data_IF_206329723373
#
_entry.id   IF_206329723373
#
_cell.length_a   1.000
_cell.length_b   1.000
_cell.length_c   1.000
_cell.angle_alpha   90.00
_cell.angle_beta   90.00
_cell.angle_gamma   90.00
#
_symmetry.space_group_name_H-M   'P 1'
#
loop_
_entity.id
_entity.type
_entity.pdbx_description
1 polymer ?
#
# COMPACT_ATOMS: atom_id res chain seq x y z
N UNK A 1 -4.46 1.17 27.59
CA UNK A 1 -3.59 2.13 27.12
C UNK A 1 -3.12 1.78 25.81
N UNK A 2 -3.33 2.58 24.95
CA UNK A 2 -3.03 1.99 23.41
C UNK A 2 -2.10 2.10 23.24
N UNK A 3 -1.07 1.29 23.06
CA UNK A 3 0.19 0.79 23.09
C UNK A 3 1.24 0.78 21.87
N UNK A 4 -0.21 -0.57 21.27
CA UNK A 4 0.42 -1.48 20.19
C UNK A 4 -0.54 -0.41 18.95
N UNK A 5 -0.06 -0.07 17.93
CA UNK A 5 -0.37 0.54 16.30
C UNK A 5 0.38 -0.12 15.08
N UNK A 6 -0.82 -0.45 14.64
CA UNK A 6 -0.28 -1.24 13.75
C UNK A 6 -1.03 -0.20 12.14
N UNK A 7 -0.54 -0.42 11.35
CA UNK A 7 -0.27 0.39 9.85
C UNK A 7 -0.31 -0.69 8.90
N UNK A 8 -1.73 -0.30 7.83
CA UNK A 8 -1.51 -0.62 6.24
C UNK A 8 -0.29 0.20 5.76
N UNK A 9 0.21 -0.45 4.61
CA UNK A 9 1.54 0.58 3.78
C UNK A 9 0.51 0.73 2.31
N UNK A 10 -0.29 0.48 1.56
CA UNK A 10 -0.40 0.75 0.69
C UNK A 10 -1.87 1.66 0.91
N UNK A 11 -1.47 2.90 -0.11
CA UNK A 11 -2.20 4.34 0.30
C UNK A 11 -2.19 4.58 1.88
N UNK A 12 -1.18 4.34 2.87
CA UNK A 12 -1.62 4.83 4.16
C UNK A 12 -0.53 5.16 4.54
N UNK A 13 0.86 4.45 4.43
CA UNK A 13 1.89 5.08 4.23
C UNK A 13 2.94 5.18 3.58
N UNK A 14 2.45 4.98 2.06
CA UNK A 14 3.12 5.23 0.74
C UNK A 14 1.88 5.36 -0.24
N UNK A 15 2.16 6.13 -1.37
CA UNK A 15 1.34 6.43 -2.67
C UNK A 15 1.15 5.31 -3.49
N UNK A 16 0.43 4.21 -2.96
CA UNK A 16 0.75 3.14 -3.78
C UNK A 16 -0.24 3.52 -4.98
N UNK A 17 -1.37 3.90 -4.72
CA UNK A 17 -2.07 3.90 -6.24
C UNK A 17 -1.05 5.61 -7.32
N UNK A 18 -0.74 6.25 -6.73
CA UNK A 18 -0.12 7.32 -7.37
C UNK A 18 1.19 6.56 -8.23
N UNK A 19 1.73 5.86 -7.18
CA UNK A 19 2.92 4.99 -7.64
C UNK A 19 2.34 4.25 -9.01
N UNK A 20 1.35 3.53 -8.77
CA UNK A 20 1.23 2.41 -10.02
C UNK A 20 0.63 3.18 -11.29
N UNK A 21 0.30 3.94 -11.16
CA UNK A 21 -0.29 5.24 -12.32
C UNK A 21 0.94 5.87 -12.86
N UNK A 22 1.60 6.21 -11.97
CA UNK A 22 2.97 6.98 -12.46
C UNK A 22 3.91 5.96 -13.25
N UNK A 23 3.99 5.18 -12.52
CA UNK A 23 5.41 4.00 -13.02
C UNK A 23 4.57 3.62 -14.61
N UNK A 24 3.41 3.30 -14.64
CA UNK A 24 2.54 2.57 -15.81
C UNK A 24 2.89 3.86 -17.26
N UNK A 25 2.65 5.26 -16.63
CA UNK A 25 2.01 6.10 -17.53
C UNK A 25 3.62 6.54 -17.83
N UNK A 26 4.96 6.49 -17.26
CA UNK A 26 6.41 6.46 -17.67
C UNK A 26 6.94 5.33 -18.35
N UNK A 27 6.51 4.27 -18.14
CA UNK A 27 6.77 2.95 -18.80
C UNK A 27 6.26 3.21 -20.53
N UNK A 28 4.74 3.61 -20.66
CA UNK A 28 4.20 3.69 -21.64
C UNK A 28 5.20 5.03 -22.45
N UNK A 29 5.14 5.89 -22.03
CA UNK A 29 6.27 7.04 -22.60
C UNK A 29 7.54 6.66 -22.89
N UNK A 30 8.21 5.86 -22.35
CA UNK A 30 9.61 5.14 -22.46
C UNK A 30 9.38 4.22 -23.86
N UNK A 31 8.21 3.44 -24.03
CA UNK A 31 8.00 2.60 -25.24
C UNK A 31 8.17 3.56 -26.02
N UNK A 32 7.02 4.64 -26.36
CA UNK A 32 7.15 5.33 -27.42
C UNK A 32 8.10 6.32 -27.91
N UNK A 33 8.75 7.11 -27.15
CA UNK A 33 9.99 7.50 -27.32
C UNK A 33 11.11 6.02 -28.02
N UNK A 34 10.84 4.72 -27.91
CA UNK A 34 11.62 4.26 -28.66
C UNK A 34 11.60 3.48 -29.92
N UNK A 35 10.31 4.55 -30.34
CA UNK A 35 9.77 4.54 -32.38
C UNK A 35 8.79 3.98 -32.06
N UNK A 36 7.45 3.48 -30.90
CA UNK A 36 6.71 2.64 -31.35
C UNK A 36 5.47 3.54 -32.11
N UNK A 37 5.25 2.75 -32.79
CA UNK A 37 4.23 3.29 -33.93
C UNK A 37 2.78 3.71 -33.46
N UNK A 38 2.34 2.88 -32.40
CA UNK A 38 0.97 3.04 -32.13
C UNK A 38 0.86 4.08 -30.92
N UNK A 39 -0.12 4.80 -31.04
CA UNK A 39 -0.21 5.21 -29.30
C UNK A 39 -0.39 5.61 -28.33
N UNK A 40 0.06 6.13 -27.36
CA UNK A 40 0.33 5.77 -25.96
C UNK A 40 -1.11 5.45 -25.62
N UNK A 41 -2.18 6.21 -25.95
CA UNK A 41 -3.47 5.30 -25.12
C UNK A 41 -4.24 4.23 -25.73
N UNK A 42 -3.43 3.88 -26.65
CA UNK A 42 -3.70 2.52 -27.17
C UNK A 42 -3.49 1.03 -26.31
N UNK A 43 -1.61 1.52 -26.14
CA UNK A 43 -0.80 0.69 -25.36
C UNK A 43 -1.62 0.90 -23.68
N UNK A 44 -2.02 2.57 -23.36
CA UNK A 44 -2.24 2.11 -22.26
C UNK A 44 -3.77 1.30 -21.60
N UNK A 45 -4.74 1.53 -23.00
CA UNK A 45 -5.59 1.03 -22.98
C UNK A 45 -5.82 -0.81 -22.64
N UNK A 46 -4.68 -1.65 -23.55
CA UNK A 46 -4.60 -2.58 -23.47
C UNK A 46 -3.75 -3.23 -22.69
N UNK A 47 -2.50 -2.01 -22.03
CA UNK A 47 -2.14 -2.86 -20.51
C UNK A 47 -3.27 -3.04 -19.63
N UNK A 48 -4.03 -2.12 -19.41
CA UNK A 48 -5.06 -1.79 -18.62
C UNK A 48 -6.37 -3.43 -18.48
N UNK A 49 -6.45 -3.83 -19.83
CA UNK A 49 -7.54 -4.88 -20.30
C UNK A 49 -6.34 -6.39 -19.75
N UNK A 50 -5.21 -6.42 -20.24
CA UNK A 50 -4.07 -7.11 -19.42
C UNK A 50 -4.22 -7.22 -17.66
N UNK A 51 -4.15 -6.47 -17.28
CA UNK A 51 -4.00 -5.96 -15.48
C UNK A 51 -5.43 -6.58 -14.96
N UNK A 52 -6.31 -6.33 -16.00
CA UNK A 52 -7.98 -7.02 -15.50
C UNK A 52 -8.15 -8.11 -15.51
N UNK A 53 -7.52 -8.83 -16.51
CA UNK A 53 -7.38 -10.45 -17.22
C UNK A 53 -6.68 -11.02 -16.17
N UNK A 54 -5.19 -10.62 -16.12
CA UNK A 54 -4.25 -11.30 -15.23
C UNK A 54 -4.18 -11.22 -13.87
N UNK A 55 -4.87 -10.34 -13.61
CA UNK A 55 -4.15 -9.41 -11.94
C UNK A 55 -3.06 -9.01 -11.92
N UNK A 56 -2.72 -7.79 -11.10
CA UNK A 56 -2.19 -7.12 -10.99
C UNK A 56 -0.45 -7.46 -10.91
N UNK A 57 -0.75 -8.72 -10.28
CA UNK A 57 0.90 -9.62 -10.18
C UNK A 57 1.38 -9.94 -11.33
N UNK A 58 0.97 -10.46 -12.31
CA UNK A 58 1.30 -10.97 -13.27
C UNK A 58 2.84 -10.25 -14.11
N UNK A 59 3.34 -11.18 -14.46
CA UNK A 59 5.17 -10.36 -14.46
C UNK A 59 5.26 -10.34 -15.89
N UNK A 60 4.44 -10.12 -17.17
CA UNK A 60 4.67 -10.10 -18.45
C UNK A 60 3.49 -8.77 -18.86
N UNK A 61 2.86 -7.96 -17.96
CA UNK A 61 1.98 -6.98 -18.83
C UNK A 61 2.33 -6.43 -19.76
N UNK A 62 3.40 -6.20 -20.05
CA UNK A 62 3.69 -4.91 -21.29
C UNK A 62 4.09 -5.65 -22.25
N UNK A 63 5.00 -7.00 -22.01
CA UNK A 63 4.87 -8.06 -23.35
C UNK A 63 3.33 -8.64 -23.80
N UNK A 64 2.84 -9.01 -23.33
CA UNK A 64 1.77 -8.87 -23.47
C UNK A 64 0.45 -8.43 -24.29
N UNK A 65 0.41 -7.19 -23.56
CA UNK A 65 0.02 -5.95 -23.74
C UNK A 65 0.23 -5.43 -25.22
N UNK A 66 1.74 -5.22 -25.89
CA UNK A 66 2.25 -4.86 -26.54
C UNK A 66 2.30 -6.46 -28.34
N UNK A 67 1.74 -7.40 -27.83
CA UNK A 67 1.67 -8.30 -28.40
C UNK A 67 0.49 -8.35 -28.79
N UNK A 68 -0.65 -8.39 -28.13
CA UNK A 68 -1.67 -8.47 -28.17
C UNK A 68 -2.57 -6.84 -29.88
N UNK A 69 -1.21 -6.07 -29.58
CA UNK A 69 -1.17 -4.60 -30.64
C UNK A 69 -0.59 -4.92 -31.74
N UNK A 70 -0.18 -6.60 -31.35
CA UNK A 70 -0.11 -7.03 -33.08
C UNK A 70 1.62 -6.32 -33.51
N UNK A 71 2.48 -5.57 -32.60
CA UNK A 71 3.94 -5.18 -32.19
C UNK A 71 5.07 -6.52 -31.97
N UNK A 72 5.44 -6.01 -33.41
CA UNK A 72 6.55 -7.36 -33.45
C UNK A 72 8.31 -6.27 -32.96
N UNK A 73 9.22 -7.41 -32.58
CA UNK A 73 10.36 -7.28 -32.08
C UNK A 73 10.16 -6.66 -30.71
N UNK A 74 9.84 -6.79 -30.02
CA UNK A 74 8.95 -6.27 -28.37
C UNK A 74 10.04 -6.04 -27.56
N UNK A 75 10.88 -6.82 -28.12
CA UNK A 75 12.00 -6.87 -26.38
C UNK A 75 12.50 -5.59 -26.41
N UNK A 76 12.94 -4.54 -27.16
CA UNK A 76 13.41 -3.25 -27.29
C UNK A 76 12.24 -2.65 -26.82
N UNK A 77 10.60 -2.30 -26.60
CA UNK A 77 10.00 -1.96 -25.65
C UNK A 77 9.75 -2.12 -24.54
N UNK A 78 9.73 -3.71 -24.56
CA UNK A 78 9.47 -4.14 -22.85
C UNK A 78 10.76 -3.76 -22.00
N UNK A 79 11.62 -3.84 -22.34
CA UNK A 79 13.09 -2.67 -21.47
C UNK A 79 12.83 -1.92 -21.52
N UNK A 80 12.71 -0.80 -22.25
CA UNK A 80 12.14 0.40 -21.97
C UNK A 80 11.11 1.00 -20.94
N UNK A 81 10.22 0.08 -20.80
CA UNK A 81 9.20 -0.01 -20.17
C UNK A 81 9.45 -0.12 -18.60
N UNK A 82 9.83 -1.45 -18.51
CA UNK A 82 10.86 -2.41 -17.72
C UNK A 82 11.81 -0.65 -17.11
N UNK A 83 12.80 -0.51 -17.41
CA UNK A 83 13.62 0.29 -17.38
C UNK A 83 12.89 1.65 -16.66
N UNK A 84 12.00 2.55 -17.42
CA UNK A 84 11.03 3.53 -16.90
C UNK A 84 10.04 2.98 -15.79
N UNK A 85 10.00 1.82 -15.84
CA UNK A 85 8.96 1.79 -14.29
C UNK A 85 10.10 1.49 -12.89
N UNK A 86 11.05 0.74 -12.94
CA UNK A 86 11.83 0.77 -12.33
C UNK A 86 12.55 2.02 -11.67
N UNK A 87 12.55 3.22 -12.55
CA UNK A 87 13.52 4.43 -11.68
C UNK A 87 11.97 5.21 -11.47
N UNK A 88 11.05 4.81 -11.66
CA UNK A 88 9.74 5.44 -11.33
C UNK A 88 9.68 5.08 -9.56
N UNK A 89 9.74 3.48 -9.76
CA UNK A 89 9.80 3.18 -8.00
C UNK A 89 10.69 3.39 -7.60
N UNK A 90 11.94 4.09 -7.97
CA UNK A 90 13.20 3.64 -6.81
C UNK A 90 12.72 5.45 -6.94
N UNK A 91 12.44 6.28 -7.65
CA UNK A 91 12.12 7.94 -7.08
C UNK A 91 11.06 8.22 -6.04
N UNK A 92 9.71 7.11 -5.75
CA UNK A 92 8.64 7.65 -5.38
C UNK A 92 8.91 7.37 -3.90
N UNK A 93 8.70 7.79 -2.96
CA UNK A 93 9.04 8.51 -1.41
C UNK A 93 7.33 7.94 -0.61
N UNK A 94 7.52 7.80 0.78
CA UNK A 94 6.42 7.84 1.26
C UNK A 94 5.89 8.99 1.52
N UNK A 95 4.88 9.05 1.96
CA UNK A 95 3.91 10.22 2.68
C UNK A 95 4.73 10.95 3.58
N UNK A 96 4.88 12.36 3.21
CA UNK A 96 6.04 13.43 3.86
C UNK A 96 6.41 12.98 5.09
N UNK A 97 4.98 13.40 5.67
CA UNK A 97 4.96 13.67 7.53
C UNK A 97 5.16 11.48 7.81
N UNK A 98 5.11 10.90 7.27
CA UNK A 98 5.03 9.08 8.05
C UNK A 98 6.42 9.24 9.00
N UNK A 99 7.97 9.52 8.26
CA UNK A 99 8.93 8.99 9.40
C UNK A 99 8.96 10.07 10.55
N UNK A 100 8.75 11.17 10.37
CA UNK A 100 8.15 11.76 11.63
C UNK A 100 7.53 11.77 12.85
N UNK A 101 5.86 10.99 12.03
CA UNK A 101 5.32 10.16 12.92
C UNK A 101 5.25 8.63 13.30
N UNK A 102 6.15 8.37 12.49
CA UNK A 102 6.64 7.36 13.37
C UNK A 102 7.76 7.14 14.60
N UNK A 103 9.01 8.30 14.01
CA UNK A 103 9.67 8.55 14.96
C UNK A 103 9.16 9.17 16.53
N UNK A 104 8.05 9.57 16.32
CA UNK A 104 7.55 10.17 17.57
C UNK A 104 6.42 9.20 18.35
N UNK A 105 5.72 8.43 17.44
CA UNK A 105 5.07 7.13 18.21
C UNK A 105 6.34 6.24 19.11
N UNK A 106 7.44 6.51 18.22
CA UNK A 106 8.69 5.74 19.54
C UNK A 106 9.05 6.19 20.36
N UNK A 107 9.06 7.20 20.16
CA UNK A 107 9.70 8.31 21.18
C UNK A 107 8.41 8.40 22.29
N UNK A 108 6.87 8.37 21.76
CA UNK A 108 5.96 7.94 22.76
C UNK A 108 5.75 6.74 23.47
N UNK A 109 6.83 5.81 23.36
CA UNK A 109 7.18 4.38 23.81
C UNK A 109 5.79 3.39 23.02
N UNK A 110 5.11 3.93 22.14
CA UNK A 110 4.25 2.77 21.33
C UNK A 110 5.25 1.81 20.50
N UNK A 111 4.73 0.93 20.45
CA UNK A 111 5.44 -0.50 19.60
C UNK A 111 4.30 -0.55 18.22
N UNK A 112 5.23 -0.76 16.73
CA UNK A 112 4.67 -0.68 15.50
C UNK A 112 4.94 -1.46 14.85
N UNK A 113 3.95 -1.86 14.29
CA UNK A 113 3.25 -3.17 13.25
C UNK A 113 3.03 -2.66 12.04
N UNK A 114 3.43 -3.52 11.15
CA UNK A 114 2.89 -3.39 10.22
C UNK A 114 1.13 -4.77 9.80
N UNK A 115 -0.06 -4.26 9.36
CA UNK A 115 -0.75 -5.07 8.94
C UNK A 115 -0.99 -5.41 7.68
N UNK A 116 -0.73 -5.91 6.68
CA UNK A 116 -1.01 -5.40 5.01
C UNK A 116 -1.44 -7.01 4.11
N UNK A 117 -1.82 -7.11 2.93
CA UNK A 117 -2.18 -8.48 2.33
C UNK A 117 -1.51 -8.17 0.92
N UNK A 118 -0.84 -8.89 0.28
CA UNK A 118 -0.62 -9.15 -0.70
C UNK A 118 1.06 -9.93 -0.78
N UNK A 119 2.22 -9.82 -1.71
CA UNK A 119 2.83 -11.05 -1.59
C UNK A 119 4.25 -10.14 -0.39
N UNK A 120 4.36 -11.02 0.49
CA UNK A 120 5.39 -10.58 2.10
C UNK A 120 6.78 -9.90 0.87
N UNK A 121 6.99 -10.38 0.00
CA UNK A 121 7.84 -9.93 -0.59
C UNK A 121 8.44 -8.59 -0.95
N UNK A 122 6.91 -8.28 -1.54
CA UNK A 122 6.67 -6.96 -2.13
C UNK A 122 6.72 -5.78 -0.94
N UNK A 123 5.44 -6.60 -0.13
CA UNK A 123 5.43 -5.06 1.15
C UNK A 123 6.94 -5.03 1.69
N UNK A 124 7.85 -6.39 2.03
CA UNK A 124 9.05 -5.40 2.31
C UNK A 124 10.08 -5.22 1.56
N UNK A 125 10.42 -4.76 0.23
CA UNK A 125 10.33 -4.41 -0.65
C UNK A 125 10.12 -2.57 -0.62
N UNK A 126 8.84 -2.51 -0.57
CA UNK A 126 8.28 -0.91 -0.16
C UNK A 126 9.11 -0.42 1.29
N UNK A 127 8.78 -1.17 2.33
CA UNK A 127 9.28 -0.66 3.63
C UNK A 127 11.14 -0.50 3.34
N UNK A 128 11.71 -1.47 3.07
CA UNK A 128 13.35 -0.92 2.99
C UNK A 128 13.30 -0.06 1.72
N UNK A 129 12.95 -0.19 0.57
CA UNK A 129 13.74 1.17 -0.37
C UNK A 129 13.14 2.26 0.57
N UNK A 130 11.90 2.31 1.08
CA UNK A 130 11.59 3.99 2.09
C UNK A 130 12.33 4.22 2.82
N UNK A 131 13.28 3.47 3.58
CA UNK A 131 13.71 3.25 4.81
C UNK A 131 12.82 3.30 6.05
N UNK A 132 11.83 2.41 6.12
CA UNK A 132 11.28 2.48 7.19
C UNK A 132 11.22 1.01 8.49
N UNK A 133 11.91 0.27 7.48
CA UNK A 133 11.79 -1.15 7.95
C UNK A 133 11.94 -1.06 9.76
N UNK A 134 13.21 -0.32 9.97
CA UNK A 134 13.71 -0.15 11.73
C UNK A 134 12.92 0.37 12.43
N UNK A 135 11.61 0.99 12.38
CA UNK A 135 10.60 1.50 13.03
C UNK A 135 9.63 0.70 13.66
N UNK A 136 9.70 -0.95 12.70
CA UNK A 136 8.68 -1.86 12.55
C UNK A 136 9.33 -2.93 13.57
N UNK A 137 8.59 -3.69 14.59
CA UNK A 137 8.75 -4.48 15.59
C UNK A 137 8.39 -6.37 15.29
N UNK A 138 7.14 -5.74 14.11
CA UNK A 138 6.92 -7.02 13.37
C UNK A 138 5.91 -6.20 12.37
N UNK A 139 6.30 -7.38 10.65
CA UNK A 139 5.53 -6.90 9.94
C UNK A 139 4.87 -8.76 9.68
N UNK A 140 3.10 -8.27 9.43
CA UNK A 140 2.54 -9.07 9.01
C UNK A 140 1.97 -8.90 8.05
N UNK A 141 1.70 -9.69 7.31
CA UNK A 141 1.55 -9.91 5.91
C UNK A 141 0.38 -11.06 5.59
N UNK A 142 -0.90 -11.21 4.97
CA UNK A 142 -1.65 -12.25 4.34
C UNK A 142 -1.51 -12.00 3.08
N UNK A 143 -1.12 -13.43 2.81
CA UNK A 143 -0.94 -13.82 1.45
C UNK A 143 -2.67 -14.16 0.63
N UNK A 144 -2.70 -14.07 -0.35
CA UNK A 144 -3.57 -14.62 -1.21
C UNK A 144 -4.18 -16.29 -1.05
N UNK A 145 -5.16 -16.86 -0.54
CA UNK A 145 -5.85 -17.75 -0.06
C UNK A 145 -5.68 -18.38 1.45
N UNK A 146 -5.56 -17.04 2.32
CA UNK A 146 -5.24 -16.97 3.64
C UNK A 146 -6.44 -16.43 4.17
N UNK A 147 -6.57 -15.73 4.99
CA UNK A 147 -7.51 -15.41 6.23
C UNK A 147 -7.92 -14.13 5.39
N UNK A 148 -6.84 -13.04 4.72
CA UNK A 148 -6.83 -12.35 4.45
C UNK A 148 -6.79 -10.77 5.42
N UNK A 149 -7.18 -9.74 5.79
CA UNK A 149 -7.11 -9.20 6.91
C UNK A 149 -8.76 -9.32 7.02
N UNK A 150 -9.57 -10.59 7.39
CA UNK A 150 -10.49 -10.55 8.18
C UNK A 150 -10.22 -10.36 10.02
N UNK A 151 -11.40 -10.01 10.60
CA UNK A 151 -11.23 -10.20 12.28
C UNK A 151 -10.25 -10.90 12.89
N UNK A 152 -10.35 -11.82 12.20
CA UNK A 152 -9.41 -12.90 12.33
C UNK A 152 -8.12 -12.55 12.46
N UNK A 153 -7.63 -12.60 11.60
CA UNK A 153 -5.80 -12.06 11.30
C UNK A 153 -5.96 -10.94 11.89
N UNK A 154 -6.79 -9.81 12.48
CA UNK A 154 -6.36 -8.67 13.54
C UNK A 154 -6.27 -9.23 14.96
N UNK A 155 -7.05 -10.08 15.38
CA UNK A 155 -6.81 -10.87 16.27
C UNK A 155 -5.60 -11.99 17.03
N UNK A 156 -5.44 -12.13 15.79
CA UNK A 156 -4.00 -13.26 15.46
C UNK A 156 -2.84 -12.44 15.36
N UNK A 157 -2.52 -11.41 14.75
CA UNK A 157 -1.68 -10.60 15.06
C UNK A 157 -1.57 -9.76 16.06
N UNK A 158 -2.82 -9.02 16.81
CA UNK A 158 -2.74 -8.79 17.91
C UNK A 158 -1.84 -9.69 18.88
N UNK A 159 -2.44 -11.10 19.12
CA UNK A 159 -1.80 -11.79 20.08
C UNK A 159 -0.31 -12.75 19.93
N UNK A 160 0.18 -12.52 18.90
CA UNK A 160 1.47 -12.15 18.19
C UNK A 160 2.38 -11.02 18.78
N UNK A 161 1.69 -10.01 18.86
CA UNK A 161 2.25 -8.67 18.92
C UNK A 161 2.26 -8.80 20.57
N UNK A 162 1.55 -10.01 21.39
CA UNK A 162 1.64 -9.67 23.27
C UNK A 162 0.75 -9.33 23.71
N UNK A 163 -0.46 -8.21 22.80
CA UNK A 163 -1.27 -7.45 22.84
C UNK A 163 -2.92 -7.77 23.21
N UNK A 164 -3.85 -7.27 23.74
CA UNK A 164 -4.79 -7.24 23.87
C UNK A 164 -5.79 -6.17 22.80
N UNK A 165 -6.26 -6.84 21.52
CA UNK A 165 -7.09 -5.94 21.00
C UNK A 165 -7.24 -4.69 21.45
N UNK A 166 -8.48 -4.21 22.52
CA UNK A 166 -8.34 -2.56 23.36
C UNK A 166 -7.10 -2.24 23.48
N UNK A 167 -5.85 -2.66 23.78
CA UNK A 167 -4.70 -2.13 23.72
C UNK A 167 -4.03 -1.45 22.42
N UNK A 168 -4.98 -2.13 21.15
CA UNK A 168 -4.44 -1.52 20.09
C UNK A 168 -5.25 -0.94 19.04
N UNK A 169 -4.13 -0.13 18.11
CA UNK A 169 -4.89 0.87 17.10
C UNK A 169 -4.50 0.31 15.90
N UNK A 170 -5.53 0.16 14.92
CA UNK A 170 -5.17 0.34 13.02
C UNK A 170 -5.37 0.80 12.95
N UNK A 171 -4.62 1.42 11.83
CA UNK A 171 -4.45 3.01 10.74
C UNK A 171 -4.27 2.53 9.37
N UNK A 172 -5.14 2.80 8.48
CA UNK A 172 -5.42 2.37 7.40
C UNK A 172 -6.61 3.22 6.47
N UNK A 173 -6.39 3.01 5.43
CA UNK A 173 -7.52 3.44 4.27
C UNK A 173 -8.40 3.29 3.60
N UNK A 174 -8.43 1.90 3.36
CA UNK A 174 -9.69 1.19 3.36
C UNK A 174 -10.91 0.56 4.61
N UNK A 175 -11.41 1.27 4.72
CA UNK A 175 -12.72 0.73 5.32
C UNK A 175 -12.95 -0.79 5.44
N UNK A 176 -13.49 -1.29 4.38
CA UNK A 176 -13.55 -3.00 4.35
C UNK A 176 -12.41 -3.90 4.87
N UNK A 177 -11.14 -3.40 4.61
CA UNK A 177 -9.94 -4.11 5.08
C UNK A 177 -9.17 -3.96 5.70
N UNK A 178 -9.01 -2.56 6.39
CA UNK A 178 -8.18 -1.97 8.00
C UNK A 178 -9.32 -1.76 8.95
N UNK A 179 -10.31 -0.76 8.49
CA UNK A 179 -11.17 -0.38 9.51
C UNK A 179 -12.43 -1.43 10.10
N UNK A 180 -13.51 -1.82 9.08
CA UNK A 180 -14.19 -2.76 9.95
C UNK A 180 -13.13 -4.09 9.88
N UNK A 181 -13.24 -4.63 9.49
CA UNK A 181 -12.39 -6.09 10.45
C UNK A 181 -11.47 -5.93 11.98
N UNK A 182 -10.48 -4.59 11.58
CA UNK A 182 -10.20 -4.79 12.97
C UNK A 182 -10.57 -4.00 14.13
N UNK A 183 -11.99 -3.12 13.68
CA UNK A 183 -12.84 -2.65 14.63
C UNK A 183 -13.78 -4.19 14.79
N UNK A 184 -14.27 -5.06 14.43
CA UNK A 184 -14.67 -5.69 14.93
C UNK A 184 -13.95 -6.95 15.70
N UNK A 185 -12.54 -6.77 15.58
CA UNK A 185 -11.15 -7.48 15.93
C UNK A 185 -11.53 -6.93 17.74
N UNK A 186 -12.16 -5.75 17.98
CA UNK A 186 -11.52 -5.04 19.26
C UNK A 186 -10.75 -4.20 19.66
N UNK A 187 -10.32 -3.63 18.00
CA UNK A 187 -9.15 -2.42 18.22
C UNK A 187 -9.85 -1.43 17.98
N UNK A 188 -9.32 -0.59 18.12
CA UNK A 188 -9.17 1.35 18.01
C UNK A 188 -8.56 1.26 16.76
N UNK A 189 -9.40 2.08 15.53
CA UNK A 189 -9.38 2.11 14.29
C UNK A 189 -9.00 4.07 13.41
N UNK A 190 -8.25 3.97 13.25
CA UNK A 190 -8.06 5.46 12.52
C UNK A 190 -8.13 5.21 11.01
N UNK A 191 -8.64 5.90 10.35
CA UNK A 191 -9.00 6.08 8.83
C UNK A 191 -8.37 6.82 8.31
N UNK A 192 -7.49 6.87 7.23
CA UNK A 192 -6.27 7.94 6.94
C UNK A 192 -7.67 7.85 5.42
N UNK A 193 -7.69 9.02 5.14
CA UNK A 193 -8.44 9.71 3.72
C UNK A 193 -7.02 9.55 2.85
N UNK A 194 -6.77 8.94 1.79
CA UNK A 194 -5.86 8.77 0.91
C UNK A 194 -6.56 7.71 -0.49
N UNK A 195 -5.59 8.00 -1.02
CA UNK A 195 -5.47 6.69 -2.29
C UNK A 195 -6.90 6.74 -3.41
N UNK A 196 -7.26 6.04 -4.35
CA UNK A 196 -8.62 5.81 -4.59
C UNK A 196 -10.06 5.64 -3.56
N UNK A 197 -9.54 5.58 -2.78
CA UNK A 197 -10.83 5.63 -1.23
C UNK A 197 -11.10 6.80 -0.34
N UNK A 198 -10.55 7.77 -0.87
CA UNK A 198 -10.64 9.01 -0.56
C UNK A 198 -11.77 9.69 -0.01
N UNK A 199 -12.47 9.68 -1.23
CA UNK A 199 -13.53 10.37 -1.55
C UNK A 199 -15.04 9.22 -1.25
N UNK A 200 -14.49 8.23 -0.29
CA UNK A 200 -15.68 7.33 0.01
C UNK A 200 -16.23 8.06 1.55
N UNK A 201 -17.94 7.45 1.30
CA UNK A 201 -18.61 8.75 2.36
C UNK A 201 -17.50 8.35 3.88
N UNK A 202 -17.39 9.70 4.64
CA UNK A 202 -17.45 9.33 5.79
C UNK A 202 -18.53 8.09 7.05
N UNK A 203 -17.80 7.02 6.87
CA UNK A 203 -18.79 6.13 8.06
C UNK A 203 -18.82 6.63 8.98
N UNK A 204 -19.71 5.90 9.81
CA UNK A 204 -19.23 5.73 11.63
C UNK A 204 -18.52 4.76 12.20
N UNK A 205 -17.64 3.63 10.87
CA UNK A 205 -17.22 2.95 11.40
C UNK A 205 -15.73 3.01 12.41
N UNK A 206 -15.23 4.09 11.71
CA UNK A 206 -14.17 4.17 12.62
C UNK A 206 -13.80 5.07 13.59
N UNK A 207 -13.21 4.80 14.74
CA UNK A 207 -13.22 5.73 15.42
C UNK A 207 -12.78 7.16 15.60
N UNK A 208 -11.55 6.94 14.44
CA UNK A 208 -11.05 8.22 14.00
C UNK A 208 -11.08 8.23 12.97
N UNK A 209 -11.01 9.57 12.46
CA UNK A 209 -11.11 10.01 10.82
C UNK A 209 -9.48 11.16 10.58
N UNK A 210 -9.30 11.14 9.18
CA UNK A 210 -8.28 11.99 8.92
C UNK A 210 -7.41 12.50 7.76
N UNK A 211 -6.96 13.14 7.34
CA UNK A 211 -5.82 13.48 6.48
C UNK A 211 -4.33 13.16 7.00
N UNK A 212 -4.08 13.31 8.25
CA UNK A 212 -2.83 13.03 8.15
C UNK A 212 -2.56 12.72 9.36
N UNK A 213 -1.91 11.97 9.19
CA UNK A 213 -1.28 10.55 10.25
C UNK A 213 -1.05 10.99 11.62
N UNK A 214 -0.23 12.29 11.62
CA UNK A 214 0.30 12.96 13.25
C UNK A 214 -1.08 12.57 14.27
N UNK A 215 -2.17 13.01 13.73
CA UNK A 215 -3.24 13.00 14.58
C UNK A 215 -3.08 11.37 15.66
N UNK A 216 -2.49 10.83 15.06
CA UNK A 216 -2.27 9.59 15.74
C UNK A 216 -1.69 9.78 17.03
N UNK A 217 -0.57 10.50 16.39
CA UNK A 217 0.02 10.71 17.63
C UNK A 217 -0.48 11.63 19.17
N UNK A 218 -1.11 12.08 19.24
CA UNK A 218 -2.13 13.36 19.69
C UNK A 218 -3.03 12.15 20.13
N UNK A 219 -3.75 10.98 18.92
CA UNK A 219 -4.83 10.56 20.15
C UNK A 219 -3.83 9.40 21.37
N UNK A 220 -2.78 8.77 20.46
CA UNK A 220 -1.80 8.06 21.53
C UNK A 220 -1.54 8.76 23.08
N UNK A 221 -1.48 10.00 22.56
CA UNK A 221 -0.84 10.59 24.19
C UNK A 221 -2.35 11.17 24.86
N UNK A 222 -3.09 11.15 24.36
CA UNK A 222 -4.70 10.89 25.69
C UNK A 222 -4.93 9.89 25.66
N UNK A 223 -4.68 8.47 25.07
CA UNK A 223 -4.64 7.27 25.72
C UNK A 223 -3.84 6.87 26.19
N UNK A 224 -3.34 7.14 26.65
CA UNK A 224 -1.76 6.48 27.55
C UNK A 224 -2.13 7.23 28.57
#
# INVERSE_FOLDING_TARGET
MVSFIFFDIDDTLFPSTEFSELARRNAIHAIVRMGLECGEGDVEKMLEEVIKERGSNYPHHFDEALKRLGVKNRAKYVAAAVAAYHDTKIAILPYPEVPAMLAALKQAGAKLYIASEGLEVKQWDKLIRMHLEYYFDEVFVSEKGELGKSPEFYRQIAKRAGARPEDCLMAGDREDKDILPAKKAGMLTFRVFRGKYAVKPRTTAADFNGKDLRQIVKIVKKLS
#
